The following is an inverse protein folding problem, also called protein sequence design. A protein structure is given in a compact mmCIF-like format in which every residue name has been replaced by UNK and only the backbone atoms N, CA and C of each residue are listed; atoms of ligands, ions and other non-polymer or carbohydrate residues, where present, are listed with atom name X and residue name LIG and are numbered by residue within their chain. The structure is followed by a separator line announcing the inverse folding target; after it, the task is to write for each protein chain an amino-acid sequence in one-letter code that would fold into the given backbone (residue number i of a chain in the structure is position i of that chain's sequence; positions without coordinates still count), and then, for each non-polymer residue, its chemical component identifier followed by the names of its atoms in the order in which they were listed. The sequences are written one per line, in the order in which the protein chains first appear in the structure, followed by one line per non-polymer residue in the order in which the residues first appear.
data_IF_148194456070
#
_entry.id   IF_148194456070
#
_cell.length_a   1.000
_cell.length_b   1.000
_cell.length_c   1.000
_cell.angle_alpha   90.00
_cell.angle_beta   90.00
_cell.angle_gamma   90.00
#
_symmetry.space_group_name_H-M   'P 1'
#
loop_
_entity.id
_entity.type
_entity.pdbx_description
1 polymer ?
#
# COMPACT_ATOMS: atom_id res chain seq x y z
N UNK A 1 6.98 -1.22 -26.43
CA UNK A 1 7.79 -0.67 -25.37
C UNK A 1 7.53 0.02 -23.98
N UNK A 2 7.21 1.40 -24.69
CA UNK A 2 6.84 2.59 -23.68
C UNK A 2 6.54 2.13 -22.04
N UNK A 3 5.36 1.51 -22.50
CA UNK A 3 4.15 1.40 -21.31
C UNK A 3 5.27 -0.02 -20.18
N UNK A 4 5.73 -0.40 -20.60
CA UNK A 4 6.37 -1.47 -19.45
C UNK A 4 7.32 -0.81 -19.24
N UNK A 5 8.40 -0.05 -19.63
CA UNK A 5 9.02 0.81 -18.47
C UNK A 5 8.68 1.83 -17.31
N UNK A 6 7.37 2.41 -18.35
CA UNK A 6 6.74 3.25 -17.38
C UNK A 6 6.33 2.19 -16.17
N UNK A 7 5.78 1.45 -15.93
CA UNK A 7 4.90 0.37 -14.96
C UNK A 7 6.68 -0.30 -14.39
N UNK A 8 7.68 -0.45 -14.95
CA UNK A 8 8.57 -0.90 -13.85
C UNK A 8 9.44 0.31 -13.24
N UNK A 9 9.33 1.44 -13.56
CA UNK A 9 10.06 2.41 -13.40
C UNK A 9 9.05 2.75 -12.06
N UNK A 10 7.63 2.98 -12.17
CA UNK A 10 6.24 3.40 -11.21
C UNK A 10 6.86 1.98 -9.97
N UNK A 11 6.71 0.81 -10.63
CA UNK A 11 7.11 -0.01 -9.55
C UNK A 11 8.36 -0.15 -8.55
N UNK A 12 9.63 0.13 -9.37
CA UNK A 12 10.73 0.10 -8.72
C UNK A 12 10.94 1.59 -7.97
N UNK A 13 10.20 2.77 -8.12
CA UNK A 13 9.56 3.63 -7.00
C UNK A 13 9.13 3.41 -6.36
N UNK A 14 7.88 2.62 -6.07
CA UNK A 14 6.66 2.28 -5.31
C UNK A 14 7.74 1.23 -4.19
N UNK A 15 8.17 0.51 -5.01
CA UNK A 15 8.43 -0.96 -3.58
C UNK A 15 9.83 0.07 -2.93
N UNK A 16 10.50 1.07 -3.40
CA UNK A 16 11.41 1.74 -2.60
C UNK A 16 11.51 2.24 -1.74
N UNK A 17 10.02 3.13 -1.91
CA UNK A 17 9.19 4.08 -0.76
C UNK A 17 8.48 2.76 0.21
N UNK A 18 7.76 2.04 0.01
CA UNK A 18 7.40 0.81 0.60
C UNK A 18 8.46 0.13 1.51
N UNK A 19 10.14 -0.24 1.47
CA UNK A 19 10.61 -0.06 1.96
C UNK A 19 11.33 0.89 2.83
N UNK A 20 11.76 1.93 2.52
CA UNK A 20 11.80 2.98 3.32
C UNK A 20 11.12 3.55 4.12
N UNK A 21 9.40 3.34 4.07
CA UNK A 21 8.24 3.93 5.30
C UNK A 21 7.96 2.72 6.20
N UNK A 22 8.06 1.11 5.64
CA UNK A 22 7.86 0.09 6.37
C UNK A 22 9.13 0.49 7.93
N UNK A 23 10.26 0.04 7.02
CA UNK A 23 11.48 0.22 7.61
C UNK A 23 11.57 1.29 8.92
N UNK A 24 11.46 2.48 8.18
CA UNK A 24 11.44 4.03 9.34
C UNK A 24 9.49 3.49 10.56
N UNK A 25 8.93 2.64 10.04
CA UNK A 25 7.70 2.73 11.01
C UNK A 25 8.46 1.57 11.94
N UNK A 26 8.40 1.02 11.41
CA UNK A 26 9.69 -0.84 12.40
C UNK A 26 10.21 -0.20 13.43
N UNK A 27 10.76 0.51 12.99
CA UNK A 27 12.71 1.02 13.63
C UNK A 27 11.64 2.14 14.86
N UNK A 28 10.20 2.12 14.67
CA UNK A 28 9.37 2.91 16.03
C UNK A 28 8.25 2.18 16.74
N UNK A 29 8.58 0.82 16.05
CA UNK A 29 7.32 0.04 16.84
C UNK A 29 8.20 -0.80 17.15
N UNK A 30 9.29 -1.53 17.83
CA UNK A 30 10.03 -2.50 18.19
C UNK A 30 9.35 -3.31 19.20
N UNK A 31 9.02 -4.53 19.32
CA UNK A 31 8.29 -5.36 20.16
C UNK A 31 6.79 -5.00 20.07
N UNK A 32 6.42 -4.70 18.99
CA UNK A 32 4.82 -4.75 18.49
C UNK A 32 4.89 -5.83 17.95
N UNK A 33 3.56 -7.13 18.47
CA UNK A 33 2.64 -7.79 17.56
C UNK A 33 2.18 -7.48 16.66
N UNK A 34 1.46 -6.31 16.65
CA UNK A 34 0.50 -5.75 14.88
C UNK A 34 1.39 -5.79 14.21
N UNK A 35 1.62 -5.47 13.01
CA UNK A 35 2.65 -5.25 11.50
C UNK A 35 1.89 -3.82 11.10
N UNK A 36 2.81 -2.58 11.88
CA UNK A 36 2.49 -1.55 11.52
C UNK A 36 3.08 -0.77 10.46
N UNK A 37 4.05 -1.62 9.82
CA UNK A 37 5.02 -1.25 8.80
C UNK A 37 4.18 -1.29 7.69
N UNK A 38 3.14 -2.58 7.12
CA UNK A 38 2.60 -2.86 6.22
C UNK A 38 1.67 -2.33 6.24
N UNK A 39 0.90 -2.15 7.66
CA UNK A 39 -0.82 -1.11 7.94
C UNK A 39 -0.19 0.15 7.64
N UNK A 40 0.86 1.03 8.06
CA UNK A 40 0.73 2.27 7.31
C UNK A 40 0.94 2.47 5.78
N UNK A 41 1.82 1.04 5.68
CA UNK A 41 1.71 1.40 3.59
C UNK A 41 0.77 1.16 2.85
N UNK A 42 0.01 0.55 3.30
CA UNK A 42 -1.18 -0.17 2.88
C UNK A 42 -2.02 1.17 3.03
N UNK A 43 -2.18 1.66 4.52
CA UNK A 43 -3.27 2.96 4.09
C UNK A 43 -2.70 4.38 3.35
N UNK A 44 -1.29 4.88 3.68
CA UNK A 44 -0.96 5.71 2.54
C UNK A 44 -1.18 5.64 1.01
N UNK A 45 -0.98 3.94 0.56
CA UNK A 45 -1.61 3.41 -0.77
C UNK A 45 -2.40 4.18 -1.11
N UNK A 46 -3.82 3.54 0.09
CA UNK A 46 -5.14 4.09 -0.02
C UNK A 46 -5.60 5.58 -0.12
N UNK A 47 -4.55 6.40 0.60
CA UNK A 47 -5.05 7.65 0.79
C UNK A 47 -4.58 8.32 -0.99
N UNK A 48 -3.32 8.03 -0.99
CA UNK A 48 -2.50 7.94 -2.78
C UNK A 48 -3.26 8.23 -3.71
N UNK A 49 -3.99 6.65 -3.79
CA UNK A 49 -4.98 6.42 -5.05
C UNK A 49 -6.18 7.28 -4.86
N UNK A 50 -6.80 7.05 -4.00
CA UNK A 50 -8.05 8.17 -3.94
C UNK A 50 -8.28 9.25 -4.17
N UNK A 51 -6.58 10.20 -3.45
CA UNK A 51 -6.83 11.40 -3.87
C UNK A 51 -6.40 11.80 -5.17
N UNK A 52 -5.53 10.77 -6.38
CA UNK A 52 -5.23 10.53 -7.53
C UNK A 52 -6.29 9.78 -8.40
N UNK A 53 -7.10 9.26 -7.75
CA UNK A 53 -8.60 8.94 -8.50
C UNK A 53 -9.68 10.18 -8.89
N UNK A 54 -9.82 10.84 -7.56
CA UNK A 54 -10.47 12.20 -7.62
C UNK A 54 -10.12 13.00 -8.94
N UNK A 55 -8.66 13.30 -9.06
CA UNK A 55 -7.67 14.50 -9.32
C UNK A 55 -7.93 14.14 -10.76
N UNK A 56 -7.69 12.65 -11.18
CA UNK A 56 -7.61 12.30 -12.80
C UNK A 56 -9.31 12.50 -13.20
N UNK A 57 -10.38 11.92 -12.58
CA UNK A 57 -11.55 12.66 -12.62
C UNK A 57 -11.77 13.68 -12.96
N UNK A 58 -11.50 14.85 -12.09
CA UNK A 58 -11.56 16.27 -12.48
C UNK A 58 -10.88 16.93 -13.44
N UNK A 59 -9.50 16.43 -14.01
CA UNK A 59 -8.54 17.11 -14.56
C UNK A 59 -7.92 16.17 -15.33
N UNK A 60 -9.36 15.36 -15.87
CA UNK A 60 -8.54 14.51 -17.47
C UNK A 60 -7.54 14.42 -18.29
N UNK A 61 -7.65 15.98 -18.46
CA UNK A 61 -6.76 16.57 -19.90
C UNK A 61 -5.03 16.31 -19.42
N UNK A 62 -5.08 16.44 -17.94
CA UNK A 62 -3.76 16.50 -17.60
C UNK A 62 -2.97 14.89 -17.06
N UNK A 63 -3.80 14.59 -16.89
CA UNK A 63 -3.49 12.61 -16.77
C UNK A 63 -3.93 11.93 -18.38
N UNK A 64 -2.81 12.22 -18.88
CA UNK A 64 -2.63 11.10 -19.80
C UNK A 64 -2.34 9.53 -19.60
N UNK A 65 -2.72 8.20 -20.59
CA UNK A 65 -2.65 6.66 -20.29
C UNK A 65 -1.37 6.37 -19.80
N UNK A 66 -0.11 7.22 -20.52
CA UNK A 66 1.12 6.96 -19.53
C UNK A 66 1.49 7.35 -18.25
N UNK A 67 0.25 8.78 -17.74
CA UNK A 67 1.08 8.69 -16.43
C UNK A 67 -0.29 8.46 -15.91
N UNK A 68 -0.70 7.94 -16.15
CA UNK A 68 -2.06 6.76 -15.32
C UNK A 68 -1.36 5.72 -15.40
N UNK A 69 -1.07 4.97 -16.03
CA UNK A 69 0.24 3.54 -16.34
C UNK A 69 1.33 3.79 -15.30
N UNK A 70 1.82 4.89 -14.99
CA UNK A 70 3.18 4.97 -14.31
C UNK A 70 2.84 5.39 -12.86
N UNK A 71 1.55 5.65 -12.78
CA UNK A 71 1.16 6.42 -11.48
C UNK A 71 0.33 4.80 -10.61
N UNK A 72 -0.23 4.42 -10.94
CA UNK A 72 -1.70 3.48 -10.75
C UNK A 72 -1.36 1.85 -11.01
N UNK A 73 -0.19 1.57 -12.24
CA UNK A 73 0.10 0.16 -12.44
C UNK A 73 1.51 0.18 -11.81
N UNK A 74 1.84 1.08 -12.22
CA UNK A 74 3.52 0.96 -11.29
C UNK A 74 3.46 1.21 -9.86
N UNK A 75 3.61 2.80 -9.95
CA UNK A 75 3.71 3.13 -8.67
C UNK A 75 3.04 2.54 -7.14
N UNK A 76 1.32 2.51 -7.16
CA UNK A 76 0.51 2.29 -6.66
C UNK A 76 0.16 0.72 -6.60
N UNK A 77 0.37 0.21 -7.83
CA UNK A 77 -0.67 -1.13 -7.89
C UNK A 77 0.27 -2.22 -7.41
N UNK A 78 1.66 -1.78 -7.02
CA UNK A 78 2.17 -2.83 -6.10
C UNK A 78 1.84 -2.61 -4.38
N UNK A 79 0.55 -2.77 -4.06
CA UNK A 79 -0.42 -3.21 -2.88
C UNK A 79 0.17 -4.64 -2.35
N UNK A 80 0.89 -4.57 -1.38
CA UNK A 80 0.79 -5.90 -0.57
C UNK A 80 -0.35 -6.86 0.15
N UNK A 81 -1.03 -7.32 -0.72
CA UNK A 81 -1.76 -8.23 -0.52
C UNK A 81 -1.88 -9.34 -0.10
N UNK A 82 -0.49 -10.08 -0.60
CA UNK A 82 0.18 -11.15 -0.55
C UNK A 82 0.78 -10.92 1.01
N UNK A 83 1.67 -10.04 1.38
CA UNK A 83 2.32 -9.48 3.03
C UNK A 83 1.33 -9.65 3.50
N UNK A 84 0.37 -8.23 3.82
CA UNK A 84 -0.93 -8.66 4.34
C UNK A 84 -1.32 -10.30 4.72
N UNK A 85 -1.64 -10.84 4.02
CA UNK A 85 -2.34 -12.51 3.75
C UNK A 85 -1.29 -13.34 4.75
N UNK A 86 -0.16 -12.66 4.07
CA UNK A 86 0.93 -13.76 4.98
C UNK A 86 1.36 -12.93 6.64
N UNK A 87 1.44 -12.11 6.74
CA UNK A 87 1.49 -11.45 8.24
C UNK A 87 0.51 -12.02 9.00
N UNK A 88 -0.58 -11.89 8.95
CA UNK A 88 -2.09 -12.38 8.86
C UNK A 88 -2.25 -14.33 9.37
N UNK A 89 -1.77 -14.50 8.71
CA UNK A 89 -1.36 -16.42 8.42
C UNK A 89 -0.07 -16.31 9.83
N UNK A 90 0.49 -15.25 10.16
CA UNK A 90 1.21 -15.91 11.06
C UNK A 90 1.68 -15.54 12.67
N UNK A 91 -0.10 -14.01 12.06
CA UNK A 91 -0.11 -14.04 13.76
C UNK A 91 -1.69 -15.38 13.95
N UNK A 92 -1.81 -15.72 13.18
CA UNK A 92 -2.53 -16.91 13.30
C UNK A 92 -2.76 -18.00 14.06
N UNK A 93 -1.02 -18.60 13.12
CA UNK A 93 -0.27 -19.22 13.57
C UNK A 93 0.73 -19.27 14.87
N UNK A 94 0.46 -18.18 15.35
CA UNK A 94 1.54 -18.00 17.00
C UNK A 94 -0.09 -17.70 18.25
N UNK A 95 -1.13 -18.11 17.57
CA UNK A 95 -2.49 -18.01 18.77
C UNK A 95 -2.97 -16.48 19.11
N UNK A 96 -2.45 -15.69 18.31
CA UNK A 96 -2.57 -14.31 18.19
C UNK A 96 -3.87 -13.71 17.69
N UNK A 97 -4.91 -14.66 17.82
CA UNK A 97 -6.46 -14.37 17.01
C UNK A 97 -6.91 -12.89 17.05
N UNK A 98 -6.97 -12.51 18.64
CA UNK A 98 -7.12 -10.71 18.43
C UNK A 98 -6.19 -10.01 17.81
N UNK A 99 -5.22 -10.13 17.96
CA UNK A 99 -4.45 -9.27 16.80
C UNK A 99 -4.28 -9.44 15.40
N UNK A 100 -4.49 -10.61 15.17
CA UNK A 100 -5.12 -10.90 13.42
C UNK A 100 -6.36 -10.77 13.57
N UNK A 101 -7.22 -10.35 13.94
CA UNK A 101 -8.84 -9.82 13.70
C UNK A 101 -8.38 -8.71 13.63
N UNK A 102 -7.96 -7.31 14.83
CA UNK A 102 -7.50 -5.78 14.48
C UNK A 102 -7.00 -5.93 13.37
N UNK A 103 -5.95 -6.39 13.13
CA UNK A 103 -4.99 -5.87 12.01
C UNK A 103 -5.87 -5.90 10.43
N UNK A 104 -6.90 -7.15 10.55
CA UNK A 104 -7.45 -7.42 9.55
C UNK A 104 -8.66 -6.08 9.29
N UNK A 105 -9.28 -5.93 10.48
CA UNK A 105 -10.61 -5.09 10.66
C UNK A 105 -10.13 -3.81 10.20
N UNK A 106 -8.56 -3.11 11.66
CA UNK A 106 -8.68 -1.87 11.02
C UNK A 106 -7.91 -1.82 9.49
N UNK A 107 -7.01 -2.09 9.13
CA UNK A 107 -6.51 -2.10 7.31
C UNK A 107 -7.91 -1.76 6.64
N UNK A 108 -8.94 -2.77 6.41
CA UNK A 108 -10.14 -2.64 5.67
C UNK A 108 -10.67 -1.13 6.20
N UNK A 109 -11.08 -1.27 7.48
CA UNK A 109 -12.07 0.26 8.05
C UNK A 109 -10.95 1.68 7.22
N UNK A 110 -9.54 1.18 7.85
CA UNK A 110 -9.16 2.63 7.83
C UNK A 110 -8.36 2.83 6.13
N UNK A 111 -8.71 1.74 5.64
CA UNK A 111 -8.05 1.85 4.09
C UNK A 111 -9.23 2.16 3.42
N UNK A 112 -10.21 2.14 3.26
CA UNK A 112 -11.53 2.28 2.80
C UNK A 112 -12.01 3.90 3.05
N UNK A 113 -11.52 4.33 4.25
CA UNK A 113 -11.84 6.17 4.79
C UNK A 113 -10.76 6.89 4.01
N UNK A 114 -9.64 5.70 3.58
CA UNK A 114 -8.28 6.92 2.99
C UNK A 114 -9.05 6.36 1.40
N UNK A 115 -9.56 5.77 1.12
CA UNK A 115 -9.90 6.02 -0.69
C UNK A 115 -11.11 6.99 -1.19
#
# INVERSE_FOLDING_TARGET
MTPIFLVAWGGAMGSVFRYLLSGWVLHHAVGWKFPPGTFVVNIVGCLVIGILSRLVVKHNYFFSADTRLFLFTGGIGDTMFSVFGLETFYLLRRDEVLVAGSYIISSIIVGLIAL
#
